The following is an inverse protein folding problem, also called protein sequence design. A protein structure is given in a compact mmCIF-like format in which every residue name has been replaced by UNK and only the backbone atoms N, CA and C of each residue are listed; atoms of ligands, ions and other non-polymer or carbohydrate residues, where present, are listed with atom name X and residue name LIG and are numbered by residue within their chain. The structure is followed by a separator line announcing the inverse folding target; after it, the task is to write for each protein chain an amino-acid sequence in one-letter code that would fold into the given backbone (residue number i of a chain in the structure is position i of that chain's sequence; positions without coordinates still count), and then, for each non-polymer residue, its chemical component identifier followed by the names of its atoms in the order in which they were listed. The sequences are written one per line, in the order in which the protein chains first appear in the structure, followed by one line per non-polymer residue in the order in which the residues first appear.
data_IF_599888163519
#
_entry.id   IF_599888163519
#
_cell.length_a   1.000
_cell.length_b   1.000
_cell.length_c   1.000
_cell.angle_alpha   90.00
_cell.angle_beta   90.00
_cell.angle_gamma   90.00
#
_symmetry.space_group_name_H-M   'P 1'
#
loop_
_entity.id
_entity.type
_entity.pdbx_description
1 polymer ?
#
# COMPACT_ATOMS: atom_id res chain seq x y z
N UNK A 1 -38.30 3.47 -27.74
CA UNK A 1 -38.07 1.95 -28.24
C UNK A 1 -37.00 1.53 -27.23
N UNK A 2 -37.22 0.91 -26.01
CA UNK A 2 -36.03 0.40 -25.33
C UNK A 2 -35.79 -0.91 -25.38
N UNK A 3 -35.01 -1.33 -25.82
CA UNK A 3 -34.80 -2.80 -25.71
C UNK A 3 -33.63 -3.23 -25.06
N UNK A 4 -34.15 -3.92 -23.89
CA UNK A 4 -33.47 -4.44 -22.91
C UNK A 4 -32.88 -5.97 -23.04
N UNK A 5 -31.49 -6.25 -22.73
CA UNK A 5 -30.70 -7.67 -22.84
C UNK A 5 -30.25 -7.82 -21.53
N UNK A 6 -30.94 -9.18 -21.28
CA UNK A 6 -30.62 -9.27 -20.07
C UNK A 6 -29.52 -10.81 -20.08
N UNK A 7 -28.13 -10.43 -19.72
CA UNK A 7 -27.75 -11.62 -19.87
C UNK A 7 -27.59 -12.62 -18.32
N UNK A 8 -27.14 -13.74 -18.79
CA UNK A 8 -28.20 -14.59 -17.64
C UNK A 8 -26.55 -15.14 -17.02
N UNK A 9 -26.13 -15.33 -15.83
CA UNK A 9 -25.22 -15.99 -14.93
C UNK A 9 -24.83 -17.38 -15.42
N UNK A 10 -23.39 -17.31 -15.41
CA UNK A 10 -22.78 -18.64 -15.47
C UNK A 10 -22.06 -18.90 -14.38
N UNK A 11 -22.24 -19.67 -12.90
CA UNK A 11 -21.25 -20.10 -11.93
C UNK A 11 -21.25 -21.86 -12.47
N UNK A 12 -19.40 -21.25 -12.38
CA UNK A 12 -18.42 -22.81 -12.53
C UNK A 12 -17.96 -23.20 -11.41
N UNK A 13 -17.72 -23.61 -10.65
CA UNK A 13 -16.89 -24.75 -9.49
C UNK A 13 -16.35 -25.31 -10.05
N UNK A 14 -14.90 -25.00 -9.59
CA UNK A 14 -14.15 -26.35 -9.72
C UNK A 14 -13.24 -26.84 -8.70
N UNK A 15 -13.54 -27.87 -8.23
CA UNK A 15 -13.02 -28.35 -6.92
C UNK A 15 -12.09 -29.26 -7.56
N UNK A 16 -11.25 -29.32 -7.29
CA UNK A 16 -9.99 -30.71 -7.25
C UNK A 16 -9.42 -30.52 -6.35
N UNK A 17 -9.24 -32.22 -5.45
CA UNK A 17 -8.82 -32.43 -4.54
C UNK A 17 -7.68 -33.46 -4.71
N UNK A 18 -6.81 -33.91 -3.86
CA UNK A 18 -5.13 -34.65 -3.78
C UNK A 18 -4.56 -33.62 -3.62
N UNK A 19 -3.00 -33.79 -2.56
CA UNK A 19 -3.37 -35.49 -1.81
C UNK A 19 -2.41 -35.12 -0.63
N UNK A 20 -2.30 -35.68 0.53
CA UNK A 20 -1.33 -35.65 1.69
C UNK A 20 -0.36 -36.22 1.11
N UNK A 21 0.84 -35.86 2.34
CA UNK A 21 2.47 -36.54 1.90
C UNK A 21 2.92 -36.05 3.52
N UNK A 22 2.71 -36.61 4.05
CA UNK A 22 3.57 -36.86 5.26
C UNK A 22 4.81 -37.52 5.38
N UNK A 23 6.28 -36.94 5.39
CA UNK A 23 6.94 -37.19 6.02
C UNK A 23 7.71 -36.72 7.73
N UNK A 24 7.66 -37.27 8.34
CA UNK A 24 8.16 -36.79 9.69
C UNK A 24 9.65 -37.53 9.58
N UNK A 25 10.53 -36.86 10.14
CA UNK A 25 11.88 -36.85 10.53
C UNK A 25 13.01 -35.77 11.11
N UNK A 26 13.24 -36.23 12.19
CA UNK A 26 13.97 -35.20 13.21
C UNK A 26 15.50 -35.29 13.18
N UNK A 27 16.31 -34.71 12.41
CA UNK A 27 17.82 -34.99 12.59
C UNK A 27 18.06 -33.38 13.65
N UNK A 28 18.93 -34.54 14.61
CA UNK A 28 19.33 -33.29 15.59
C UNK A 28 20.76 -33.20 15.04
N UNK A 29 21.15 -31.65 14.83
CA UNK A 29 22.69 -31.56 15.18
C UNK A 29 23.18 -30.89 15.72
N UNK A 30 24.29 -30.69 16.33
CA UNK A 30 24.41 -30.19 17.75
C UNK A 30 25.75 -29.92 17.17
N UNK A 31 26.80 -28.53 17.70
CA UNK A 31 27.94 -28.10 17.59
C UNK A 31 28.06 -27.54 16.57
N UNK A 32 28.54 -25.95 16.94
CA UNK A 32 29.52 -25.12 15.89
C UNK A 32 29.69 -23.91 16.82
N UNK A 33 30.21 -23.66 17.63
CA UNK A 33 31.06 -22.94 18.60
C UNK A 33 31.59 -21.70 17.47
N UNK A 34 31.10 -21.29 16.78
CA UNK A 34 31.81 -20.08 15.84
C UNK A 34 31.75 -18.83 16.55
N UNK A 35 33.04 -17.86 16.76
CA UNK A 35 33.53 -16.95 17.35
C UNK A 35 32.82 -15.26 16.42
N UNK A 36 32.48 -15.05 17.77
CA UNK A 36 31.62 -13.71 17.29
C UNK A 36 32.43 -12.59 16.42
N UNK A 37 32.23 -13.13 15.00
CA UNK A 37 32.77 -11.70 14.11
C UNK A 37 32.26 -10.46 14.63
N UNK A 38 32.66 -9.63 14.87
CA UNK A 38 31.56 -7.97 14.56
C UNK A 38 31.70 -8.00 12.96
N UNK A 39 30.35 -7.89 12.63
CA UNK A 39 29.89 -7.65 11.06
C UNK A 39 28.78 -7.36 11.84
N UNK A 40 28.97 -5.75 11.45
CA UNK A 40 27.80 -4.87 11.69
C UNK A 40 26.89 -5.46 10.06
N UNK A 41 25.91 -6.63 9.68
CA UNK A 41 25.55 -6.88 8.38
C UNK A 41 24.15 -5.62 9.24
N UNK A 42 24.41 -4.49 8.08
CA UNK A 42 23.39 -3.90 7.63
C UNK A 42 22.16 -4.56 7.15
N UNK A 43 21.29 -5.28 8.10
CA UNK A 43 20.47 -6.02 7.56
C UNK A 43 19.33 -5.26 6.82
N UNK A 44 19.47 -5.20 6.04
CA UNK A 44 18.69 -4.91 5.08
C UNK A 44 17.45 -6.00 4.60
N UNK A 45 16.78 -5.78 5.60
CA UNK A 45 15.63 -6.67 5.48
C UNK A 45 14.98 -5.67 5.06
N UNK A 46 14.41 -5.71 3.23
CA UNK A 46 13.41 -4.80 2.59
C UNK A 46 12.22 -5.58 2.76
N UNK A 47 12.54 -4.89 4.18
CA UNK A 47 10.71 -5.22 5.04
C UNK A 47 9.95 -4.47 3.93
N UNK A 48 8.71 -5.61 3.50
CA UNK A 48 7.71 -4.92 2.71
C UNK A 48 7.11 -3.83 3.76
N UNK A 49 7.60 -2.58 3.35
CA UNK A 49 7.67 -1.38 4.18
C UNK A 49 6.23 -1.00 4.67
N UNK A 50 6.10 -1.37 6.16
CA UNK A 50 5.14 -1.28 6.98
C UNK A 50 4.51 -0.30 6.88
N UNK A 51 3.27 -0.02 6.30
CA UNK A 51 2.73 1.31 6.14
C UNK A 51 2.42 2.11 7.59
N UNK A 52 3.23 3.05 7.80
CA UNK A 52 3.22 3.90 8.96
C UNK A 52 3.38 4.80 9.27
N UNK A 53 3.67 5.61 10.41
CA UNK A 53 4.53 7.03 10.70
C UNK A 53 5.60 6.70 11.24
N UNK A 54 6.57 7.22 10.41
CA UNK A 54 8.43 7.04 10.89
C UNK A 54 8.63 8.30 11.76
N UNK A 55 9.22 8.19 12.36
CA UNK A 55 10.29 9.23 13.16
C UNK A 55 10.61 10.44 12.80
N UNK A 56 10.49 10.55 11.30
CA UNK A 56 10.91 11.55 10.62
C UNK A 56 9.04 12.54 10.17
N UNK A 57 8.17 11.93 10.69
CA UNK A 57 6.67 12.71 10.59
C UNK A 57 5.88 12.19 9.43
N UNK A 58 6.63 11.50 8.32
CA UNK A 58 5.94 11.01 7.21
C UNK A 58 5.34 9.63 7.28
N UNK A 59 4.15 9.59 6.92
CA UNK A 59 3.75 8.29 6.47
C UNK A 59 4.51 7.86 5.34
N UNK A 60 4.98 6.64 5.80
CA UNK A 60 5.16 6.08 4.16
C UNK A 60 4.22 4.10 4.08
N UNK A 61 4.03 4.18 3.25
CA UNK A 61 2.51 3.21 2.59
C UNK A 61 2.79 2.84 1.37
N UNK A 62 2.63 1.62 1.18
CA UNK A 62 1.95 1.51 -0.46
C UNK A 62 1.26 1.96 -0.67
N UNK A 63 1.00 2.24 -2.22
CA UNK A 63 0.01 3.36 -2.81
C UNK A 63 0.13 2.54 -4.59
N UNK A 64 -1.28 2.57 -4.63
CA UNK A 64 -1.56 1.94 -6.17
C UNK A 64 -0.47 2.78 -7.15
N UNK A 65 0.24 2.37 -8.24
CA UNK A 65 1.34 2.73 -9.20
C UNK A 65 0.20 3.43 -10.31
N UNK A 66 0.55 4.14 -10.78
CA UNK A 66 -0.13 5.48 -11.40
C UNK A 66 -1.70 6.32 -10.61
N UNK A 67 -1.43 6.51 -9.43
CA UNK A 67 -2.28 6.99 -8.65
C UNK A 67 -1.95 8.22 -8.92
N UNK A 68 -3.12 8.95 -8.88
CA UNK A 68 -3.06 10.72 -9.53
C UNK A 68 -3.12 11.55 -8.50
N UNK A 69 -2.06 12.62 -8.75
CA UNK A 69 -1.58 13.83 -7.43
C UNK A 69 -2.41 14.99 -8.45
N UNK A 70 -3.12 15.51 -7.17
CA UNK A 70 -4.27 16.52 -7.80
C UNK A 70 -3.35 17.54 -6.61
N UNK A 71 -3.73 19.17 -7.82
CA UNK A 71 -2.96 19.99 -7.13
C UNK A 71 -4.32 20.37 -5.75
N UNK A 72 -5.27 20.03 -5.78
CA UNK A 72 -6.38 20.62 -4.79
C UNK A 72 -6.43 19.16 -3.96
N UNK A 73 -7.48 18.89 -3.21
CA UNK A 73 -8.01 17.79 -2.66
C UNK A 73 -9.34 17.81 -3.19
N UNK A 74 -9.26 17.80 -4.42
CA UNK A 74 -10.81 17.46 -5.17
C UNK A 74 -10.55 17.25 -6.79
N UNK A 75 -11.22 16.22 -7.25
CA UNK A 75 -10.91 15.43 -8.64
C UNK A 75 -11.45 16.07 -9.69
N UNK A 76 -11.73 17.74 -9.61
CA UNK A 76 -12.11 18.63 -10.51
C UNK A 76 -11.25 19.68 -10.93
N UNK A 77 -9.65 19.42 -10.10
CA UNK A 77 -8.53 20.34 -9.71
C UNK A 77 -7.42 19.70 -10.87
N UNK A 78 -6.18 20.69 -10.86
CA UNK A 78 -5.31 19.65 -12.18
C UNK A 78 -4.82 19.01 -11.68
N UNK A 79 -4.55 17.61 -12.21
CA UNK A 79 -3.47 16.94 -12.10
C UNK A 79 -2.36 17.08 -12.27
N UNK A 80 -1.35 17.30 -11.09
CA UNK A 80 -0.04 17.47 -11.31
C UNK A 80 1.07 15.96 -11.60
N UNK A 81 0.97 15.00 -11.24
CA UNK A 81 1.51 14.25 -12.07
C UNK A 81 1.02 12.71 -11.38
N UNK A 82 1.83 11.19 -11.60
CA UNK A 82 1.37 10.27 -11.06
C UNK A 82 2.06 10.24 -9.85
N UNK A 83 1.81 9.30 -9.04
CA UNK A 83 2.84 8.49 -8.07
C UNK A 83 3.09 6.69 -9.13
N UNK A 84 3.91 6.39 -9.65
CA UNK A 84 4.56 5.26 -10.26
C UNK A 84 5.63 4.91 -9.31
N UNK A 85 5.62 4.91 -8.51
CA UNK A 85 6.65 4.25 -7.00
C UNK A 85 5.63 3.22 -6.23
N UNK A 86 6.53 2.20 -5.13
CA UNK A 86 5.77 2.25 -4.67
C UNK A 86 6.66 1.53 -3.40
N UNK A 87 6.93 1.79 -2.24
CA UNK A 87 6.10 2.62 -1.31
C UNK A 87 6.77 3.87 -1.50
N UNK A 88 5.24 5.15 -1.45
CA UNK A 88 5.85 6.56 -1.17
C UNK A 88 5.56 6.99 0.46
N UNK A 89 5.87 8.32 0.56
CA UNK A 89 5.90 8.92 1.71
C UNK A 89 5.04 10.13 1.62
N UNK A 90 4.11 10.29 2.40
CA UNK A 90 3.40 11.37 2.69
C UNK A 90 3.39 12.31 3.75
N UNK A 91 3.56 13.90 3.48
CA UNK A 91 3.73 14.73 4.47
C UNK A 91 2.96 14.95 6.09
N UNK A 92 1.48 15.11 5.70
CA UNK A 92 0.25 15.88 6.49
C UNK A 92 -0.60 14.90 5.35
N UNK A 93 -2.31 14.66 6.27
CA UNK A 93 -3.29 14.55 5.22
C UNK A 93 -4.39 16.17 5.31
N UNK A 94 -5.31 15.77 5.21
CA UNK A 94 -6.46 16.68 4.77
C UNK A 94 -7.65 16.24 4.12
N UNK A 95 -9.30 16.81 4.42
CA UNK A 95 -10.39 16.91 3.97
C UNK A 95 -10.49 17.18 2.63
N UNK A 96 -10.91 16.56 1.67
CA UNK A 96 -11.38 16.62 1.08
C UNK A 96 -12.64 16.31 -0.14
N UNK A 97 -12.55 16.04 -1.49
CA UNK A 97 -13.99 15.13 -1.83
C UNK A 97 -13.66 13.97 -1.68
N UNK A 98 -15.19 13.34 -1.81
CA UNK A 98 -15.72 11.86 -1.47
C UNK A 98 -15.05 10.98 -2.42
N UNK A 99 -14.18 10.02 -1.88
CA UNK A 99 -13.80 8.69 -3.09
C UNK A 99 -14.84 7.73 -2.76
N UNK A 100 -14.17 6.69 -3.64
CA UNK A 100 -14.43 5.22 -3.71
C UNK A 100 -14.08 4.67 -2.53
N UNK A 101 -13.38 4.87 -1.44
CA UNK A 101 -12.63 4.49 -0.08
C UNK A 101 -13.69 4.73 0.10
N UNK A 102 -14.70 5.32 0.41
CA UNK A 102 -15.89 5.64 1.78
C UNK A 102 -15.85 7.18 2.39
N UNK A 103 -14.52 7.35 1.94
CA UNK A 103 -14.35 8.78 3.12
C UNK A 103 -14.12 9.63 2.11
N UNK A 104 -13.21 10.94 3.07
CA UNK A 104 -12.73 12.37 1.73
C UNK A 104 -11.63 12.64 2.79
N UNK A 105 -10.41 11.33 3.34
CA UNK A 105 -9.33 11.65 3.58
C UNK A 105 -8.54 11.43 2.18
N UNK A 106 -7.13 12.97 2.28
CA UNK A 106 -6.12 13.07 0.93
C UNK A 106 -5.10 13.23 1.37
N UNK A 107 -4.22 12.79 1.13
CA UNK A 107 -2.78 12.42 1.17
C UNK A 107 -1.60 13.71 0.81
N UNK A 108 -1.29 14.62 1.19
CA UNK A 108 -0.43 15.60 0.65
C UNK A 108 1.18 14.98 0.58
N UNK A 109 1.85 14.52 -0.46
CA UNK A 109 2.89 14.03 -0.86
C UNK A 109 3.74 15.12 -2.27
N UNK A 110 4.66 14.91 -2.17
CA UNK A 110 5.59 15.11 -3.54
C UNK A 110 6.14 13.37 -4.37
N UNK A 111 5.30 14.17 -5.86
CA UNK A 111 4.73 13.12 -6.67
C UNK A 111 6.53 12.65 -7.60
N UNK A 112 6.43 11.62 -8.39
CA UNK A 112 7.39 10.90 -9.07
C UNK A 112 7.80 12.15 -9.96
N UNK A 113 7.54 13.20 -10.17
CA UNK A 113 7.86 14.54 -11.41
C UNK A 113 8.27 15.43 -10.09
N UNK A 114 8.57 15.12 -9.03
CA UNK A 114 8.99 16.10 -8.26
C UNK A 114 7.91 17.29 -7.42
N UNK A 115 6.99 16.85 -8.30
CA UNK A 115 5.55 18.20 -7.97
C UNK A 115 4.94 17.75 -6.44
N UNK A 116 4.54 18.52 -6.00
CA UNK A 116 3.70 18.30 -4.83
C UNK A 116 2.38 18.30 -5.57
N UNK A 117 1.45 17.52 -5.20
CA UNK A 117 -0.28 16.62 -5.39
C UNK A 117 -0.59 15.95 -4.09
N UNK A 118 -1.93 15.99 -4.03
CA UNK A 118 -2.89 15.33 -3.07
C UNK A 118 -2.81 14.23 -3.62
N UNK A 119 -3.43 13.06 -3.31
CA UNK A 119 -3.43 11.86 -3.44
C UNK A 119 -4.97 11.19 -2.73
N UNK A 120 -6.00 10.87 -3.12
CA UNK A 120 -7.13 10.26 -2.28
C UNK A 120 -6.80 9.05 -1.63
N UNK A 121 -7.21 9.03 -0.47
CA UNK A 121 -6.63 7.63 0.17
C UNK A 121 -7.41 6.43 -0.39
N UNK A 122 -8.04 6.34 -1.06
CA UNK A 122 -8.54 4.81 -1.77
C UNK A 122 -7.66 4.63 -2.37
N UNK A 123 -6.57 5.12 -3.02
CA UNK A 123 -4.95 5.20 -3.79
C UNK A 123 -3.86 4.48 -3.09
N UNK A 124 -4.06 4.79 -1.85
CA UNK A 124 -3.18 3.99 -0.86
C UNK A 124 -3.59 2.65 0.26
N UNK A 125 -2.25 1.93 0.93
CA UNK A 125 -2.77 0.47 1.14
C UNK A 125 -3.03 1.11 2.89
N UNK A 126 -3.08 2.26 3.07
CA UNK A 126 -3.38 2.22 4.74
C UNK A 126 -4.41 1.38 5.17
N UNK A 127 -4.56 0.78 6.38
CA UNK A 127 -5.58 -0.08 6.69
C UNK A 127 -6.44 0.92 7.99
N UNK A 128 -6.16 2.21 7.70
CA UNK A 128 -7.30 3.57 8.09
C UNK A 128 -6.77 4.43 8.33
N UNK A 129 -7.99 5.54 7.84
CA UNK A 129 -7.71 7.02 7.32
C UNK A 129 -8.48 7.83 8.02
N UNK A 130 -7.82 8.91 8.49
CA UNK A 130 -6.36 9.04 8.03
C UNK A 130 -5.50 8.44 8.95
N UNK A 131 -4.36 8.08 8.76
CA UNK A 131 -3.20 7.43 8.87
C UNK A 131 -2.71 7.83 10.25
N UNK A 132 -3.03 6.58 11.79
CA UNK A 132 -2.82 7.32 12.83
C UNK A 132 -1.90 7.53 13.51
N UNK A 133 -1.57 8.62 13.98
CA UNK A 133 0.13 9.56 13.97
C UNK A 133 0.46 10.35 12.95
N UNK A 134 -0.69 10.41 11.72
CA UNK A 134 -0.14 11.82 10.42
C UNK A 134 -0.74 12.92 10.87
N UNK A 135 -0.22 13.99 11.00
CA UNK A 135 -0.75 15.32 11.40
C UNK A 135 -1.59 15.39 10.37
N UNK A 136 -2.56 16.39 10.64
CA UNK A 136 -3.33 17.50 9.55
C UNK A 136 -2.86 18.41 9.26
N UNK A 137 -3.20 19.01 7.84
CA UNK A 137 -2.56 20.17 7.29
C UNK A 137 -4.35 20.77 6.66
#
# INVERSE_FOLDING_TARGET
MYAGRKIALGFATVALAGALATVTGPARATSATGTSATGTSATGTSAATECGVRADGKLWCGNRVGAKGYEHRRYNSAVRGPLNTSPSWFQCWGRGDQHAGGNNVWYWTQLDNGQWGNVAAVDLHTSVDPAPGLREC
#
